data_IF_126710047448
#
_entry.id   IF_126710047448
#
_cell.length_a   1.000
_cell.length_b   1.000
_cell.length_c   1.000
_cell.angle_alpha   90.00
_cell.angle_beta   90.00
_cell.angle_gamma   90.00
#
_symmetry.space_group_name_H-M   'P 1'
#
loop_
_entity.id
_entity.type
_entity.pdbx_description
1 polymer ?
#
# COMPACT_ATOMS: atom_id res chain seq x y z
N UNK A 1 -24.61 13.46 4.18
CA UNK A 1 -24.41 12.66 2.93
C UNK A 1 -23.09 11.39 3.45
N UNK A 2 -23.26 10.03 3.23
CA UNK A 2 -21.79 9.77 3.42
C UNK A 2 -21.07 9.66 1.87
N UNK A 3 -20.22 9.89 2.19
CA UNK A 3 -19.20 10.04 1.11
C UNK A 3 -18.70 9.08 0.38
N UNK A 4 -18.43 8.97 -1.23
CA UNK A 4 -18.01 7.82 -1.99
C UNK A 4 -16.50 8.83 -2.82
N UNK A 5 -15.94 7.38 -2.63
CA UNK A 5 -14.62 7.91 -3.69
C UNK A 5 -14.37 6.96 -4.84
N UNK A 6 -14.12 7.40 -6.32
CA UNK A 6 -13.76 6.18 -7.53
C UNK A 6 -12.28 6.53 -7.14
N UNK A 7 -11.72 4.97 -7.03
CA UNK A 7 -10.23 4.46 -6.78
C UNK A 7 -10.02 3.39 -7.71
N UNK A 8 -9.41 4.31 -8.78
CA UNK A 8 -9.10 3.07 -10.35
C UNK A 8 -10.38 2.65 -11.02
N UNK A 9 -11.00 1.76 -11.03
CA UNK A 9 -12.20 0.93 -11.44
C UNK A 9 -12.98 0.29 -10.57
N UNK A 10 -12.95 1.31 -8.80
CA UNK A 10 -13.61 0.64 -7.89
C UNK A 10 -14.27 1.85 -7.30
N UNK A 11 -15.51 1.70 -6.86
CA UNK A 11 -16.20 2.81 -6.19
C UNK A 11 -16.32 1.90 -4.58
N UNK A 12 -15.61 3.25 -3.70
CA UNK A 12 -15.67 2.87 -2.15
C UNK A 12 -16.78 3.56 -2.03
N UNK A 13 -17.46 2.99 -0.68
CA UNK A 13 -18.07 4.08 -0.04
C UNK A 13 -18.86 3.09 1.38
N UNK A 14 -19.97 3.63 1.57
CA UNK A 14 -20.46 2.84 2.75
C UNK A 14 -21.64 1.41 2.49
N UNK A 15 -21.91 1.73 1.44
CA UNK A 15 -22.48 0.28 0.81
C UNK A 15 -22.15 -0.29 -0.46
N UNK A 16 -20.47 -0.15 -0.84
CA UNK A 16 -19.66 -1.02 -1.36
C UNK A 16 -18.83 -1.35 -0.82
N UNK A 17 -18.20 -2.52 -1.53
CA UNK A 17 -17.73 -3.96 -1.34
C UNK A 17 -16.22 -3.42 -0.21
N UNK A 18 -15.42 -3.92 0.50
CA UNK A 18 -14.30 -3.62 1.18
C UNK A 18 -13.20 -2.97 0.23
N UNK A 19 -12.53 -2.50 -0.23
CA UNK A 19 -11.34 -2.07 -0.39
C UNK A 19 -9.94 -2.55 -0.14
N UNK A 20 -9.79 -3.75 -0.79
CA UNK A 20 -8.50 -4.11 0.26
C UNK A 20 -7.30 -3.78 -0.44
N UNK A 21 -6.39 -2.96 0.39
CA UNK A 21 -5.27 -2.59 0.24
C UNK A 21 -3.75 -3.87 0.61
N UNK A 22 -3.04 -4.25 -0.34
CA UNK A 22 -1.92 -4.70 0.05
C UNK A 22 -0.44 -3.88 0.69
N UNK A 23 -0.44 -3.84 1.85
CA UNK A 23 0.97 -3.13 2.33
C UNK A 23 1.83 -3.81 2.23
N UNK A 24 2.20 -3.30 1.14
CA UNK A 24 3.63 -3.83 0.41
C UNK A 24 4.92 -3.05 1.82
N UNK A 25 4.91 -1.86 1.95
CA UNK A 25 5.64 -0.94 2.62
C UNK A 25 7.61 -0.99 2.04
N UNK A 26 8.48 -1.85 3.10
CA UNK A 26 9.74 -1.78 3.03
C UNK A 26 10.06 -3.17 2.21
N UNK A 27 8.89 -4.13 2.79
CA UNK A 27 9.30 -5.85 2.77
C UNK A 27 9.88 -6.11 1.30
N UNK A 28 9.95 -5.05 0.18
CA UNK A 28 10.77 -5.35 -1.12
C UNK A 28 11.97 -5.41 -0.67
N UNK A 29 12.92 -5.17 0.40
CA UNK A 29 14.09 -5.15 0.74
C UNK A 29 15.29 -4.01 -0.30
N UNK A 30 14.57 -3.02 -1.14
CA UNK A 30 15.54 -2.69 -1.63
C UNK A 30 15.21 -3.18 -3.38
N UNK A 31 15.03 -4.64 -3.13
CA UNK A 31 15.02 -5.66 -4.34
C UNK A 31 13.74 -5.14 -6.02
N UNK A 32 14.14 -4.94 -6.35
CA UNK A 32 12.78 -4.36 -7.41
C UNK A 32 12.52 -5.63 -8.09
N UNK A 33 13.83 -6.55 -8.29
CA UNK A 33 12.55 -8.19 -8.75
C UNK A 33 11.63 -8.01 -7.41
N UNK A 34 11.72 -8.48 -6.34
CA UNK A 34 10.91 -9.00 -5.07
C UNK A 34 9.92 -7.66 -5.02
N UNK A 35 10.20 -6.55 -5.26
CA UNK A 35 9.22 -5.81 -5.63
C UNK A 35 8.13 -6.58 -6.93
N UNK A 36 8.33 -6.40 -8.08
CA UNK A 36 7.57 -6.92 -8.68
C UNK A 36 7.09 -8.13 -8.50
N UNK A 37 7.45 -9.43 -7.48
CA UNK A 37 6.98 -10.41 -6.97
C UNK A 37 5.82 -10.04 -6.18
N UNK A 38 5.74 -9.38 -5.53
CA UNK A 38 5.24 -8.98 -4.42
C UNK A 38 4.03 -8.24 -4.81
N UNK A 39 3.65 -7.26 -5.89
CA UNK A 39 2.41 -6.87 -6.84
C UNK A 39 2.41 -7.99 -7.22
N UNK A 40 2.42 -9.31 -8.23
CA UNK A 40 1.86 -10.41 -8.30
C UNK A 40 1.41 -10.59 -7.32
N UNK A 41 1.89 -11.55 -6.29
CA UNK A 41 1.22 -12.15 -4.85
C UNK A 41 0.06 -11.30 -4.68
N UNK A 42 0.28 -10.08 -4.09
CA UNK A 42 -1.03 -8.99 -3.77
C UNK A 42 -2.04 -8.54 -5.31
N UNK A 43 -2.03 -8.95 -6.16
CA UNK A 43 -2.87 -9.66 -7.35
C UNK A 43 -3.61 -10.98 -7.54
N UNK A 44 -2.90 -11.64 -6.92
CA UNK A 44 -3.09 -13.10 -6.90
C UNK A 44 -4.36 -13.35 -5.30
N UNK A 45 -3.56 -12.55 -4.48
CA UNK A 45 -4.48 -13.10 -3.40
C UNK A 45 -5.44 -11.97 -3.80
N UNK A 46 -6.33 -11.32 -4.34
CA UNK A 46 -7.07 -10.52 -4.85
C UNK A 46 -7.41 -8.70 -4.48
N UNK A 47 -6.18 -8.34 -4.13
CA UNK A 47 -5.61 -6.88 -3.51
C UNK A 47 -6.20 -6.01 -4.69
N UNK A 48 -6.85 -5.22 -3.97
CA UNK A 48 -7.49 -4.17 -5.49
C UNK A 48 -5.95 -3.41 -5.53
N UNK A 49 -5.19 -2.53 -4.78
CA UNK A 49 -3.50 -2.49 -4.58
C UNK A 49 -2.93 -2.40 -3.88
N UNK A 50 -1.68 -2.69 -4.16
CA UNK A 50 -0.42 -2.96 -3.67
C UNK A 50 -0.01 -1.17 -3.53
N UNK A 51 0.49 -1.15 -1.93
CA UNK A 51 1.06 0.02 -1.77
C UNK A 51 2.33 -0.12 -1.00
N UNK A 52 2.90 0.70 -1.30
CA UNK A 52 4.82 1.26 -0.90
C UNK A 52 4.82 2.15 -0.52
N UNK A 53 6.08 2.50 0.84
CA UNK A 53 6.42 3.41 1.36
C UNK A 53 7.53 4.21 0.48
N UNK A 54 7.46 5.41 0.08
CA UNK A 54 8.46 5.92 -0.01
C UNK A 54 8.89 7.38 0.60
N UNK A 55 10.07 6.83 1.47
CA UNK A 55 10.34 7.90 2.23
C UNK A 55 12.00 7.87 2.36
N UNK A 56 12.76 8.76 2.96
CA UNK A 56 14.31 8.69 2.74
C UNK A 56 14.38 8.74 3.92
N UNK A 57 15.07 7.67 4.79
CA UNK A 57 15.79 7.51 6.26
C UNK A 57 16.07 8.93 7.00
N UNK A 58 16.44 9.50 6.19
CA UNK A 58 16.88 11.12 7.05
C UNK A 58 15.80 11.68 7.06
N UNK A 59 14.41 11.43 6.48
CA UNK A 59 13.03 12.69 6.86
C UNK A 59 12.89 11.71 7.50
N UNK A 60 12.63 10.55 8.34
CA UNK A 60 11.87 9.88 9.33
C UNK A 60 12.52 9.72 10.50
N UNK A 61 13.46 9.21 10.78
CA UNK A 61 14.49 8.95 11.66
C UNK A 61 14.64 10.51 12.79
N UNK A 62 13.72 10.77 13.78
CA UNK A 62 14.19 11.90 14.40
C UNK A 62 15.85 11.28 15.07
N UNK A 63 16.80 12.27 14.85
CA UNK A 63 17.93 11.67 15.82
C UNK A 63 17.80 11.49 17.05
N UNK A 64 16.90 11.80 17.87
CA UNK A 64 16.64 12.04 19.05
C UNK A 64 15.85 10.76 19.68
N UNK A 65 15.45 9.62 18.95
CA UNK A 65 14.36 8.69 19.12
C UNK A 65 14.45 7.94 19.90
N UNK A 66 13.51 7.76 21.20
CA UNK A 66 13.98 7.16 22.38
C UNK A 66 14.03 6.06 21.91
N UNK A 67 14.71 4.80 21.68
CA UNK A 67 14.62 3.20 21.78
C UNK A 67 13.82 2.50 23.21
#
# INVERSE_FOLDING_TARGET
>A
MRKTVTLGNHTVGPNSKPYIIAEIGVNHEGSMELARELIRKAKQGGAHAAKFQSYKAETLASKHSPA
#
